data_IF_647515417562
#
_entry.id   IF_647515417562
#
_cell.length_a   1.000
_cell.length_b   1.000
_cell.length_c   1.000
_cell.angle_alpha   90.00
_cell.angle_beta   90.00
_cell.angle_gamma   90.00
#
_symmetry.space_group_name_H-M   'P 1'
#
loop_
_entity.id
_entity.type
_entity.pdbx_description
1 polymer ?
#
# COMPACT_ATOMS: atom_id res chain seq x y z
N UNK A 1 -21.62 19.05 -0.84
CA UNK A 1 -20.68 18.17 -1.88
C UNK A 1 -20.80 19.34 -2.89
N UNK A 2 -19.15 19.79 -2.87
CA UNK A 2 -18.43 20.59 -3.21
C UNK A 2 -18.64 21.04 -4.79
N UNK A 3 -18.75 22.23 -5.55
CA UNK A 3 -19.18 22.61 -6.87
C UNK A 3 -18.19 22.00 -7.29
N UNK A 4 -16.92 22.10 -6.95
CA UNK A 4 -15.32 21.62 -7.60
C UNK A 4 -15.54 20.48 -7.94
N UNK A 5 -15.91 19.45 -7.18
CA UNK A 5 -15.74 18.09 -7.42
C UNK A 5 -16.89 17.70 -8.64
N UNK A 6 -18.30 18.41 -9.04
CA UNK A 6 -19.05 18.33 -9.89
C UNK A 6 -18.44 18.72 -11.17
N UNK A 7 -17.54 20.05 -10.92
CA UNK A 7 -16.85 20.10 -12.42
C UNK A 7 -16.10 19.12 -12.92
N UNK A 8 -15.17 18.53 -12.10
CA UNK A 8 -13.97 17.80 -12.89
C UNK A 8 -14.77 16.46 -12.85
N UNK A 9 -15.95 16.09 -12.52
CA UNK A 9 -16.77 15.01 -12.67
C UNK A 9 -17.41 14.54 -14.23
N UNK A 10 -17.81 16.09 -14.10
CA UNK A 10 -18.51 16.67 -15.84
C UNK A 10 -17.14 16.53 -16.84
N UNK A 11 -16.16 17.25 -16.57
CA UNK A 11 -14.61 17.66 -17.39
C UNK A 11 -14.19 16.08 -17.56
N UNK A 12 -14.25 15.07 -16.53
CA UNK A 12 -13.77 13.88 -16.94
C UNK A 12 -14.46 13.05 -17.53
N UNK A 13 -16.01 12.93 -17.54
CA UNK A 13 -16.41 12.51 -18.12
C UNK A 13 -17.06 12.93 -19.31
N UNK A 14 -17.16 13.87 -19.59
CA UNK A 14 -17.42 14.31 -21.43
C UNK A 14 -15.67 14.75 -22.32
N UNK A 15 -15.37 15.20 -21.53
CA UNK A 15 -13.69 15.38 -22.50
C UNK A 15 -12.75 14.28 -22.54
N UNK A 16 -12.89 13.35 -21.56
CA UNK A 16 -12.18 12.10 -21.68
C UNK A 16 -12.47 10.92 -23.44
N UNK A 17 -13.67 10.96 -23.10
CA UNK A 17 -14.09 10.38 -24.66
C UNK A 17 -13.94 10.91 -25.81
N UNK A 18 -14.32 12.31 -25.93
CA UNK A 18 -14.08 13.42 -26.99
C UNK A 18 -12.36 13.14 -27.17
N UNK A 19 -11.71 13.65 -26.28
CA UNK A 19 -9.76 13.68 -26.88
C UNK A 19 -9.88 12.04 -27.47
N UNK A 20 -10.16 10.81 -26.97
CA UNK A 20 -10.40 9.79 -27.31
C UNK A 20 -10.34 9.16 -28.77
N UNK A 21 -11.47 10.07 -29.10
CA UNK A 21 -12.14 10.10 -30.28
C UNK A 21 -11.87 11.10 -30.99
N UNK A 22 -11.06 11.60 -30.78
CA UNK A 22 -10.18 12.56 -31.88
C UNK A 22 -8.76 12.28 -31.90
N UNK A 23 -7.99 11.64 -31.03
CA UNK A 23 -7.04 10.62 -31.41
C UNK A 23 -7.09 9.24 -32.37
N UNK A 24 -8.13 8.99 -31.92
CA UNK A 24 -8.68 7.78 -33.09
C UNK A 24 -8.77 8.04 -34.38
N UNK A 25 -9.70 9.05 -34.57
CA UNK A 25 -10.17 9.70 -35.86
C UNK A 25 -8.44 10.61 -36.27
N UNK A 26 -8.00 11.56 -35.79
CA UNK A 26 -6.44 11.82 -36.12
C UNK A 26 -5.79 10.15 -36.77
N UNK A 27 -6.02 9.49 -36.17
CA UNK A 27 -4.52 8.25 -35.90
C UNK A 27 -5.20 7.16 -37.46
N UNK A 28 -6.71 6.91 -37.76
CA UNK A 28 -7.08 6.48 -38.73
C UNK A 28 -6.87 7.14 -39.70
N UNK A 29 -7.16 8.83 -39.73
CA UNK A 29 -6.93 9.90 -40.91
C UNK A 29 -5.49 9.52 -41.37
N UNK A 30 -4.52 9.67 -40.72
CA UNK A 30 -2.97 9.66 -41.15
C UNK A 30 -2.42 7.94 -40.97
N UNK A 31 -3.68 7.08 -41.30
CA UNK A 31 -3.07 5.55 -41.56
C UNK A 31 -3.53 5.40 -42.79
N UNK A 32 -4.77 6.35 -43.03
CA UNK A 32 -5.44 6.23 -44.52
C UNK A 32 -4.62 7.10 -45.04
N UNK A 33 -3.86 8.01 -45.03
CA UNK A 33 -3.13 8.68 -46.01
C UNK A 33 -1.64 8.45 -46.13
N UNK A 34 -1.39 7.97 -45.08
CA UNK A 34 0.49 6.66 -45.79
C UNK A 34 0.00 5.84 -46.33
N UNK A 35 -1.41 5.13 -46.81
CA UNK A 35 -1.63 4.19 -47.41
C UNK A 35 -1.91 4.60 -48.84
N UNK A 36 -2.49 5.38 -48.76
CA UNK A 36 -2.59 6.74 -49.99
C UNK A 36 -1.30 7.24 -50.67
N UNK A 37 -0.46 7.70 -49.86
CA UNK A 37 0.98 7.78 -50.26
C UNK A 37 2.14 6.27 -51.11
N UNK A 38 0.99 5.82 -51.00
CA UNK A 38 1.43 4.11 -51.66
C UNK A 38 2.55 4.15 -52.51
N UNK A 39 3.48 3.46 -52.98
CA UNK A 39 5.05 3.28 -53.45
C UNK A 39 4.92 3.89 -55.02
N UNK A 40 5.41 5.29 -55.30
CA UNK A 40 5.38 6.16 -56.31
C UNK A 40 5.92 5.03 -57.42
N UNK A 41 4.97 5.04 -58.48
CA UNK A 41 5.88 4.08 -59.78
C UNK A 41 6.96 5.32 -60.56
N UNK A 42 8.31 4.53 -60.00
CA UNK A 42 8.91 5.19 -60.93
C UNK A 42 8.36 5.03 -62.57
N UNK A 43 8.43 5.94 -63.41
CA UNK A 43 8.21 6.00 -65.09
C UNK A 43 9.48 5.29 -65.52
N UNK A 44 8.78 3.99 -66.06
CA UNK A 44 9.19 2.89 -66.88
C UNK A 44 8.87 3.43 -68.23
N UNK A 45 10.29 4.17 -68.66
CA UNK A 45 10.25 4.26 -70.27
C UNK A 45 10.23 2.68 -70.93
N UNK A 46 8.77 2.11 -71.21
CA UNK A 46 8.60 0.85 -72.18
C UNK A 46 7.84 0.84 -73.44
N UNK A 47 8.23 1.15 -74.55
CA UNK A 47 8.16 0.98 -75.89
C UNK A 47 7.77 -0.63 -75.77
N UNK A 48 7.02 -1.24 -74.88
CA UNK A 48 6.40 -3.13 -75.07
C UNK A 48 5.35 -3.12 -75.43
N UNK A 49 5.12 -4.07 -75.43
CA UNK A 49 3.94 -4.48 -75.84
C UNK A 49 2.86 -5.36 -74.14
N UNK A 50 1.43 -4.87 -74.53
CA UNK A 50 0.82 -5.03 -73.73
C UNK A 50 1.46 -6.44 -72.55
N UNK A 51 1.63 -7.13 -73.26
CA UNK A 51 1.57 -8.85 -72.49
C UNK A 51 2.79 -9.02 -72.09
N UNK A 52 4.26 -8.01 -72.39
CA UNK A 52 5.03 -7.91 -71.21
C UNK A 52 5.02 -7.33 -70.21
N UNK A 53 4.49 -5.92 -70.42
CA UNK A 53 4.17 -5.10 -69.33
C UNK A 53 3.07 -5.59 -68.30
N UNK A 54 2.43 -6.44 -68.43
CA UNK A 54 1.55 -7.09 -67.33
C UNK A 54 2.51 -7.96 -66.85
N UNK A 55 3.53 -8.92 -67.56
CA UNK A 55 4.42 -10.16 -66.56
C UNK A 55 5.27 -9.33 -66.07
N UNK A 56 5.84 -8.30 -65.80
CA UNK A 56 7.27 -7.37 -65.40
C UNK A 56 6.22 -6.97 -64.32
N UNK A 57 5.02 -6.29 -64.53
CA UNK A 57 4.27 -5.60 -63.45
C UNK A 57 3.92 -7.28 -62.20
N UNK A 58 3.23 -8.25 -62.64
CA UNK A 58 3.23 -8.83 -61.80
C UNK A 58 4.55 -9.50 -61.05
N UNK A 59 5.61 -9.53 -61.41
CA UNK A 59 7.17 -9.89 -60.89
C UNK A 59 7.30 -8.67 -59.81
N UNK A 60 6.72 -7.63 -60.37
CA UNK A 60 7.56 -6.71 -59.71
C UNK A 60 6.43 -6.21 -58.34
N UNK A 61 5.42 -6.83 -58.54
CA UNK A 61 4.38 -6.94 -57.36
C UNK A 61 4.60 -8.10 -56.34
N UNK A 62 5.01 -9.32 -56.66
CA UNK A 62 5.05 -10.76 -56.31
C UNK A 62 6.16 -9.74 -55.19
N UNK A 63 7.28 -9.44 -55.46
CA UNK A 63 8.81 -9.09 -54.92
C UNK A 63 8.17 -7.91 -53.99
N UNK A 64 7.44 -7.04 -54.40
CA UNK A 64 7.36 -6.37 -53.11
C UNK A 64 6.34 -6.63 -52.17
N UNK A 65 5.52 -7.92 -52.17
CA UNK A 65 4.83 -8.12 -51.45
C UNK A 65 5.70 -8.96 -50.12
N UNK A 66 6.71 -9.56 -50.79
CA UNK A 66 8.05 -10.04 -50.12
C UNK A 66 8.76 -9.48 -49.38
N UNK A 67 8.89 -8.43 -49.46
CA UNK A 67 9.60 -7.13 -48.91
C UNK A 67 8.68 -6.36 -47.93
N UNK A 68 7.36 -6.24 -48.06
CA UNK A 68 6.36 -5.48 -47.24
C UNK A 68 6.05 -6.25 -46.28
N UNK A 69 6.09 -7.13 -46.35
CA UNK A 69 5.49 -8.48 -45.40
C UNK A 69 6.37 -9.00 -44.39
N UNK A 70 8.34 -8.86 -44.65
CA UNK A 70 9.14 -8.81 -44.18
C UNK A 70 9.56 -7.66 -43.22
N UNK A 71 9.05 -6.33 -43.63
CA UNK A 71 8.76 -5.16 -43.05
C UNK A 71 7.95 -5.40 -41.97
N UNK A 72 6.63 -5.83 -41.89
CA UNK A 72 5.47 -6.39 -41.64
C UNK A 72 6.11 -6.91 -40.20
N UNK A 73 6.34 -8.21 -40.37
CA UNK A 73 6.60 -9.18 -39.34
C UNK A 73 7.54 -8.78 -38.38
N UNK A 74 8.83 -7.90 -38.75
CA UNK A 74 9.81 -7.16 -37.31
C UNK A 74 9.37 -5.63 -37.07
N UNK A 75 8.10 -5.69 -37.51
CA UNK A 75 7.45 -4.39 -36.50
C UNK A 75 6.50 -5.24 -35.69
N UNK A 76 5.99 -5.94 -36.32
CA UNK A 76 5.12 -7.24 -34.84
C UNK A 76 5.96 -7.25 -34.31
N UNK A 77 6.91 -7.82 -34.59
CA UNK A 77 7.84 -7.93 -33.12
C UNK A 77 8.19 -7.15 -32.35
N UNK A 78 8.41 -6.26 -32.79
CA UNK A 78 8.66 -4.65 -31.71
C UNK A 78 7.78 -4.46 -30.82
N UNK A 79 6.34 -4.56 -31.65
CA UNK A 79 5.25 -4.40 -30.95
C UNK A 79 5.01 -5.32 -29.86
N UNK A 80 5.09 -6.38 -30.44
CA UNK A 80 4.65 -7.81 -29.00
C UNK A 80 5.46 -7.52 -28.21
N UNK A 81 7.20 -6.94 -28.13
CA UNK A 81 7.38 -6.75 -26.86
C UNK A 81 7.43 -5.74 -26.40
N UNK A 82 6.67 -4.50 -26.98
CA UNK A 82 6.34 -3.40 -26.41
C UNK A 82 5.56 -3.64 -25.53
N UNK A 83 4.32 -4.20 -26.25
CA UNK A 83 3.05 -5.20 -25.51
C UNK A 83 3.84 -5.53 -23.75
N UNK A 84 4.33 -6.52 -24.11
CA UNK A 84 4.50 -7.60 -22.93
C UNK A 84 5.24 -6.68 -22.04
N UNK A 85 6.02 -5.21 -22.21
CA UNK A 85 6.35 -4.61 -21.89
C UNK A 85 5.50 -3.41 -21.14
N UNK A 86 4.85 -3.27 -21.76
CA UNK A 86 3.65 -2.52 -20.71
C UNK A 86 2.71 -3.40 -20.14
N UNK A 87 2.44 -4.66 -19.94
CA UNK A 87 2.06 -5.67 -19.20
C UNK A 87 2.15 -5.73 -17.78
N UNK A 88 3.88 -5.99 -18.11
CA UNK A 88 4.84 -6.07 -16.61
C UNK A 88 4.82 -5.31 -15.96
N UNK A 89 4.94 -3.79 -16.39
CA UNK A 89 4.83 -2.32 -15.70
C UNK A 89 3.42 -2.01 -15.22
N UNK A 90 2.43 -2.53 -15.98
CA UNK A 90 0.91 -2.08 -15.90
C UNK A 90 0.61 -3.34 -14.14
N UNK A 91 1.35 -4.52 -14.31
CA UNK A 91 0.94 -4.99 -13.38
C UNK A 91 1.95 -4.92 -11.64
N UNK A 92 3.46 -4.28 -12.25
CA UNK A 92 4.15 -3.90 -11.16
C UNK A 92 3.26 -2.33 -10.63
N UNK A 93 2.79 -1.75 -11.54
CA UNK A 93 1.92 -0.87 -10.84
C UNK A 93 0.58 -0.60 -9.88
N UNK A 94 -0.01 -1.81 -10.37
CA UNK A 94 -1.64 -2.63 -9.35
C UNK A 94 -0.41 -3.11 -8.29
N UNK A 95 0.32 -3.87 -8.40
CA UNK A 95 0.79 -4.42 -7.22
C UNK A 95 1.06 -3.12 -6.09
N UNK A 96 2.24 -2.14 -6.65
CA UNK A 96 2.03 -0.81 -5.89
C UNK A 96 1.15 0.16 -5.51
N UNK A 97 0.53 0.02 -6.35
CA UNK A 97 -0.90 0.54 -5.97
C UNK A 97 -1.92 -0.07 -5.00
N UNK A 98 -1.79 -1.47 -4.64
CA UNK A 98 -2.38 -1.91 -3.33
C UNK A 98 -1.38 -1.72 -2.41
N UNK A 99 -0.43 -2.07 -2.39
CA UNK A 99 0.14 -1.42 -0.97
C UNK A 99 0.39 -0.56 -0.25
N UNK A 100 -0.42 0.73 -1.16
CA UNK A 100 -0.77 2.21 -0.44
C UNK A 100 -2.07 2.40 -0.85
N UNK A 101 -2.95 1.89 -0.90
CA UNK A 101 -4.55 2.20 -0.44
C UNK A 101 -4.34 2.71 0.76
N UNK A 102 -4.38 4.27 0.61
CA UNK A 102 -4.49 5.16 1.76
C UNK A 102 -5.67 4.66 2.52
N UNK A 103 -5.45 4.62 3.99
CA UNK A 103 -6.79 3.80 4.98
C UNK A 103 -7.82 5.15 4.61
N UNK A 104 -9.03 4.67 3.87
CA UNK A 104 -10.45 5.41 3.67
C UNK A 104 -10.36 6.44 4.94
N UNK A 105 -9.93 7.73 5.46
CA UNK A 105 -9.95 8.48 6.28
C UNK A 105 -11.87 8.78 6.87
N UNK A 106 -11.66 7.54 7.78
CA UNK A 106 -13.66 7.47 8.25
C UNK A 106 -13.13 9.20 9.18
N UNK A 107 -14.83 9.45 8.99
CA UNK A 107 -15.19 10.98 10.08
C UNK A 107 -15.10 9.69 11.65
N UNK A 108 -14.41 10.08 12.16
CA UNK A 108 -13.91 9.73 13.72
C UNK A 108 -14.33 11.00 14.58
N UNK A 109 -15.72 10.98 15.07
CA UNK A 109 -16.18 11.81 15.49
C UNK A 109 -15.61 11.89 17.33
N UNK A 110 -14.86 12.79 17.67
CA UNK A 110 -14.13 12.29 19.08
C UNK A 110 -15.05 11.79 19.81
N UNK A 111 -14.36 10.57 20.42
CA UNK A 111 -14.78 10.05 21.44
C UNK A 111 -15.61 10.46 22.70
N UNK A 112 -16.31 10.04 23.36
CA UNK A 112 -16.88 10.40 24.69
C UNK A 112 -15.43 10.74 26.10
N UNK A 113 -14.73 10.74 26.04
CA UNK A 113 -13.40 10.32 26.81
C UNK A 113 -12.35 11.28 25.92
N UNK A 114 -12.41 11.46 24.90
CA UNK A 114 -11.45 12.79 24.25
C UNK A 114 -12.10 13.73 24.23
N UNK A 115 -13.48 14.28 24.76
CA UNK A 115 -14.31 15.19 25.12
C UNK A 115 -14.18 15.21 26.83
N UNK A 116 -14.28 14.25 27.61
CA UNK A 116 -14.06 14.61 29.10
C UNK A 116 -12.82 14.75 29.31
N UNK A 117 -11.94 14.33 29.15
CA UNK A 117 -10.21 14.39 28.95
C UNK A 117 -9.64 15.83 29.01
N UNK A 118 -10.36 16.53 27.98
CA UNK A 118 -10.15 18.01 28.17
C UNK A 118 -10.73 19.36 29.12
N UNK A 119 -12.19 18.21 29.67
CA UNK A 119 -12.79 19.10 30.58
C UNK A 119 -11.86 18.55 32.24
N UNK A 120 -11.48 17.51 32.04
CA UNK A 120 -10.51 16.74 33.93
C UNK A 120 -9.81 17.03 33.60
N UNK A 121 -8.61 18.18 34.17
CA UNK A 121 -7.81 18.96 34.45
C UNK A 121 -7.82 18.53 36.08
N UNK A 122 -8.20 17.43 36.63
CA UNK A 122 -7.95 17.38 37.92
C UNK A 122 -8.15 15.67 37.72
N UNK A 123 -6.60 15.37 37.68
CA UNK A 123 -6.38 14.32 38.13
C UNK A 123 -6.94 13.08 38.38
N UNK A 124 -7.24 12.10 37.62
CA UNK A 124 -8.41 10.59 37.68
C UNK A 124 -8.95 10.39 36.60
N UNK A 125 -8.76 8.93 35.79
CA UNK A 125 -8.32 7.92 35.70
C UNK A 125 -7.62 7.53 34.60
N UNK A 126 -5.99 7.42 34.02
CA UNK A 126 -5.53 6.42 33.36
C UNK A 126 -5.77 5.52 33.58
N UNK A 127 -6.88 4.77 32.62
CA UNK A 127 -7.46 3.42 32.82
C UNK A 127 -6.31 1.88 32.99
N UNK A 128 -6.69 2.14 34.69
CA UNK A 128 -5.79 0.86 34.55
C UNK A 128 -4.98 -0.44 34.18
N UNK A 129 -4.10 -0.37 33.58
CA UNK A 129 -3.21 -0.88 33.51
C UNK A 129 -2.48 -1.74 34.49
N UNK A 130 -2.44 -0.88 35.92
CA UNK A 130 -2.09 -1.03 36.98
C UNK A 130 -3.10 -1.84 38.16
N UNK A 131 -4.62 -2.46 37.64
CA UNK A 131 -5.62 -2.94 38.02
C UNK A 131 -5.28 -4.70 38.05
N UNK A 132 -4.70 -4.84 37.18
CA UNK A 132 -4.05 -6.55 36.78
C UNK A 132 -2.38 -6.92 37.37
N UNK A 133 -2.23 -5.67 37.57
CA UNK A 133 -0.78 -6.10 38.64
C UNK A 133 -0.75 -6.48 39.79
N UNK A 134 -0.59 -7.73 40.48
CA UNK A 134 -0.67 -8.04 42.24
C UNK A 134 0.55 -6.98 42.77
N UNK A 135 0.08 -6.43 43.50
CA UNK A 135 1.08 -5.32 44.26
C UNK A 135 1.61 -6.40 45.59
N UNK A 136 2.90 -6.52 45.73
CA UNK A 136 3.23 -7.10 46.71
C UNK A 136 2.92 -6.51 48.19
N UNK A 137 2.02 -6.54 48.66
CA UNK A 137 1.92 -5.87 50.04
C UNK A 137 2.57 -6.93 50.90
N UNK A 138 3.55 -6.37 51.60
CA UNK A 138 3.98 -6.61 53.17
C UNK A 138 2.55 -6.23 54.27
N UNK A 139 2.35 -7.08 54.62
CA UNK A 139 1.00 -7.37 55.32
C UNK A 139 1.47 -6.15 56.73
N UNK A 140 0.45 -5.66 57.58
CA UNK A 140 0.46 -4.98 58.40
C UNK A 140 0.47 -5.70 59.76
N UNK A 141 1.46 -5.94 60.57
CA UNK A 141 1.34 -6.24 62.09
C UNK A 141 1.22 -4.99 62.65
N UNK A 142 -0.14 -4.83 63.45
CA UNK A 142 -0.19 -4.06 64.80
C UNK A 142 0.38 -4.41 65.55
N UNK A 143 1.41 -3.58 66.51
CA UNK A 143 1.79 -3.60 67.79
C UNK A 143 1.77 -2.49 68.19
N UNK A 144 0.69 -1.65 68.96
CA UNK A 144 1.21 -1.21 69.89
C UNK A 144 2.04 -1.02 70.82
N UNK A 145 2.79 0.16 70.86
CA UNK A 145 3.46 0.28 72.34
C UNK A 145 4.54 -0.37 73.20
N UNK A 146 5.25 0.20 73.41
CA UNK A 146 5.95 0.38 74.91
C UNK A 146 7.66 0.44 74.89
N UNK A 147 8.02 1.39 75.55
CA UNK A 147 9.08 1.33 76.36
C UNK A 147 10.34 0.67 76.13
N UNK A 148 11.43 1.10 75.62
CA UNK A 148 13.06 1.22 76.10
C UNK A 148 13.73 0.02 75.53
N UNK A 149 14.22 -0.14 75.02
CA UNK A 149 15.10 -1.74 74.50
C UNK A 149 16.02 -2.25 76.08
N UNK A 150 16.45 -1.68 76.84
CA UNK A 150 17.01 -1.96 77.66
C UNK A 150 16.25 -3.16 78.51
N UNK A 151 14.77 -3.11 78.39
CA UNK A 151 13.96 -4.13 79.55
C UNK A 151 13.90 -5.20 78.98
N UNK A 152 14.30 -5.39 77.84
CA UNK A 152 13.90 -6.62 77.05
C UNK A 152 15.19 -7.64 76.68
N UNK A 153 16.34 -7.02 76.89
CA UNK A 153 18.06 -7.26 76.99
C UNK A 153 17.64 -8.03 78.70
N UNK A 154 17.36 -7.37 79.29
CA UNK A 154 17.83 -7.57 80.56
C UNK A 154 16.78 -9.30 81.06
N UNK A 155 15.70 -9.31 80.35
CA UNK A 155 15.18 -10.24 81.11
C UNK A 155 14.74 -11.62 79.92
N UNK A 156 15.96 -11.46 78.95
CA UNK A 156 16.77 -12.61 78.87
C UNK A 156 18.03 -13.19 79.15
N UNK A 157 18.59 -12.32 80.33
CA UNK A 157 20.13 -12.41 80.16
C UNK A 157 20.37 -13.09 81.55
N UNK A 158 19.39 -13.63 82.26
CA UNK A 158 19.01 -14.10 83.72
C UNK A 158 18.80 -15.79 83.99
N UNK A 159 18.51 -16.26 83.38
CA UNK A 159 17.88 -17.40 84.07
C UNK A 159 19.37 -18.80 83.57
N UNK A 160 20.50 -18.81 84.53
CA UNK A 160 21.37 -19.26 85.04
C UNK A 160 21.63 -19.55 86.24
N UNK A 161 20.79 -20.40 86.80
CA UNK A 161 21.68 -21.29 88.23
C UNK A 161 20.42 -21.00 89.40
N UNK A 162 19.47 -22.11 89.44
CA UNK A 162 19.33 -22.79 90.66
C UNK A 162 18.32 -23.98 91.13
N UNK A 163 18.84 -24.97 90.48
CA UNK A 163 18.02 -26.09 91.12
C UNK A 163 17.43 -26.15 92.21
N UNK A 164 16.00 -26.52 92.25
CA UNK A 164 15.26 -27.17 93.49
C UNK A 164 14.74 -27.97 93.16
N UNK A 165 15.31 -29.30 93.62
CA UNK A 165 14.77 -29.86 95.22
C UNK A 165 13.40 -30.93 94.70
N UNK A 166 13.25 -31.99 94.78
CA UNK A 166 11.97 -32.83 95.18
C UNK A 166 12.23 -33.77 96.29
N UNK A 167 11.86 -33.45 97.48
CA UNK A 167 12.05 -34.03 98.33
C UNK A 167 10.94 -34.96 99.07
N UNK A 168 10.62 -36.41 99.17
CA UNK A 168 9.44 -37.63 98.83
C UNK A 168 10.42 -38.43 99.72
N UNK A 169 10.11 -38.45 101.40
CA UNK A 169 10.90 -39.65 102.08
C UNK A 169 10.76 -39.77 103.57
N UNK A 170 9.70 -39.24 103.71
CA UNK A 170 9.24 -39.52 105.31
C UNK A 170 7.77 -39.24 105.65
#
# INVERSE_FOLDING_TARGET
MDQSLKITLLHLCTITPLVTLLVFSSKVTWCIAVMSEGPKKAKSKFSATRRLLLKELCRDLHHKIDIVDEARYDLNIKVTRNEAEILSLTQKIYELKGKMKRPNLRRVKKSADAMLGSFTDTRVMKADFKANLKTVKKEEEKKEEVTDWRKNVEAMSGMEGRKKLFDAGQ
#
